data_IF_983941817219
#
_entry.id   IF_983941817219
#
_cell.length_a   1.000
_cell.length_b   1.000
_cell.length_c   1.000
_cell.angle_alpha   90.00
_cell.angle_beta   90.00
_cell.angle_gamma   90.00
#
_symmetry.space_group_name_H-M   'P 1'
#
loop_
_entity.id
_entity.type
_entity.pdbx_description
1 polymer ?
#
# COMPACT_ATOMS: atom_id res chain seq x y z
N UNK A 1 -5.60 24.37 6.26
CA UNK A 1 -5.40 24.13 7.41
C UNK A 1 -5.08 22.30 7.63
N UNK A 2 -3.92 22.01 7.61
CA UNK A 2 -3.66 20.97 7.57
C UNK A 2 -4.70 19.42 8.10
N UNK A 3 -4.56 18.03 7.90
CA UNK A 3 -6.05 17.42 8.26
C UNK A 3 -4.85 16.90 9.79
N UNK A 4 -6.21 16.92 10.56
CA UNK A 4 -5.52 15.90 11.74
C UNK A 4 -5.29 14.27 11.73
N UNK A 5 -3.93 14.10 12.38
CA UNK A 5 -3.40 12.51 12.37
C UNK A 5 -4.74 11.37 12.43
N UNK A 6 -4.94 12.23 13.07
CA UNK A 6 -6.78 11.27 13.95
C UNK A 6 -7.60 10.79 12.35
N UNK A 7 -7.59 11.76 11.45
CA UNK A 7 -8.57 11.65 9.81
C UNK A 7 -7.82 10.89 9.18
N UNK A 8 -8.75 10.32 8.03
CA UNK A 8 -8.26 9.40 6.65
C UNK A 8 -8.51 11.14 5.88
N UNK A 9 -6.87 10.74 5.18
CA UNK A 9 -6.95 11.92 4.47
C UNK A 9 -7.27 11.53 2.97
N UNK A 10 -7.96 12.13 2.24
CA UNK A 10 -7.93 12.27 0.58
C UNK A 10 -6.32 11.13 -0.03
N UNK A 11 -5.38 12.02 -0.15
CA UNK A 11 -4.23 11.92 -0.65
C UNK A 11 -3.28 11.26 1.21
N UNK A 12 -2.63 9.65 0.55
CA UNK A 12 -1.77 9.21 1.86
C UNK A 12 -0.54 9.22 0.72
N UNK A 13 0.97 9.89 1.24
CA UNK A 13 1.78 9.80 0.29
C UNK A 13 2.96 9.03 1.23
N UNK A 14 3.34 8.13 0.94
CA UNK A 14 4.86 7.52 1.44
C UNK A 14 6.26 8.16 0.85
N UNK A 15 6.97 9.05 1.35
CA UNK A 15 8.02 9.73 1.13
C UNK A 15 9.22 9.01 1.86
N UNK A 16 9.72 7.91 0.94
CA UNK A 16 11.32 7.51 1.28
C UNK A 16 12.18 8.18 0.78
N UNK A 17 12.91 9.16 1.40
CA UNK A 17 13.99 9.83 1.54
C UNK A 17 15.10 8.85 0.42
N UNK A 18 15.21 10.22 -0.61
CA UNK A 18 16.32 9.40 -1.80
C UNK A 18 17.92 8.75 -1.18
N UNK A 19 18.14 9.21 -0.41
CA UNK A 19 19.57 8.85 0.49
C UNK A 19 19.11 6.64 1.17
N UNK A 20 18.19 6.93 1.22
CA UNK A 20 18.15 5.35 1.66
C UNK A 20 17.92 4.68 1.10
N UNK A 21 18.17 3.21 0.57
CA UNK A 21 18.34 2.19 -0.70
C UNK A 21 16.84 1.79 -0.34
N UNK A 22 16.25 1.14 -1.60
CA UNK A 22 15.37 0.22 -2.07
C UNK A 22 14.85 -0.43 -0.52
N UNK A 23 15.77 -1.08 -0.12
CA UNK A 23 15.24 -2.05 0.85
C UNK A 23 14.09 -1.34 2.01
N UNK A 24 14.33 -0.32 2.35
CA UNK A 24 13.16 0.63 3.25
C UNK A 24 11.90 0.79 2.46
N UNK A 25 11.96 0.72 1.20
CA UNK A 25 10.72 0.38 0.72
C UNK A 25 10.22 -1.37 0.43
N UNK A 26 11.09 -2.11 -0.02
CA UNK A 26 10.54 -3.38 0.43
C UNK A 26 10.51 -4.43 0.96
N UNK A 27 11.24 -3.80 2.11
CA UNK A 27 10.99 -4.82 2.89
C UNK A 27 10.75 -3.93 4.59
N UNK A 28 11.81 -2.95 4.91
CA UNK A 28 10.93 -2.10 6.04
C UNK A 28 9.50 -1.78 5.84
N UNK A 29 8.75 -1.29 5.06
CA UNK A 29 7.65 -0.60 4.81
C UNK A 29 6.78 -1.49 4.05
N UNK A 30 7.11 -2.85 3.89
CA UNK A 30 6.22 -3.74 2.75
C UNK A 30 4.99 -4.11 3.46
N UNK A 31 4.87 -4.14 4.92
CA UNK A 31 3.86 -4.71 5.46
C UNK A 31 2.52 -3.48 5.62
N UNK A 32 3.41 -2.15 5.91
CA UNK A 32 2.65 -0.89 5.79
C UNK A 32 1.78 -0.87 4.74
N UNK A 33 2.85 -0.73 3.49
CA UNK A 33 2.59 -0.57 2.32
C UNK A 33 1.25 -1.22 1.72
N UNK A 34 0.99 -2.38 2.62
CA UNK A 34 0.37 -3.88 1.69
C UNK A 34 -0.74 -3.48 2.87
N UNK A 35 -0.79 -2.82 3.85
CA UNK A 35 -2.04 -2.61 4.85
C UNK A 35 -3.23 -1.08 4.21
N UNK A 36 -2.08 -0.11 4.05
CA UNK A 36 -2.80 1.10 4.02
C UNK A 36 -2.53 1.58 2.27
N UNK A 37 -1.57 0.95 1.34
CA UNK A 37 -1.21 1.32 -0.28
C UNK A 37 -1.13 2.83 -0.58
N UNK A 38 -0.05 3.74 0.58
CA UNK A 38 0.26 4.70 0.14
C UNK A 38 0.61 4.97 -1.34
N UNK A 39 0.61 5.97 -2.14
CA UNK A 39 1.17 6.71 -2.98
C UNK A 39 2.68 6.88 -2.89
N UNK A 40 3.85 6.03 -2.82
CA UNK A 40 5.47 5.55 -2.62
C UNK A 40 6.07 6.75 -3.74
N UNK A 41 6.57 7.81 -2.72
CA UNK A 41 7.44 8.70 -3.90
C UNK A 41 8.88 9.06 -3.16
N UNK A 42 9.91 9.69 -4.03
CA UNK A 42 11.43 9.59 -3.60
C UNK A 42 11.75 11.30 -3.71
N UNK A 43 10.28 12.04 -3.98
CA UNK A 43 10.28 13.84 -3.83
C UNK A 43 8.84 13.82 -3.34
N UNK A 44 8.47 15.47 -3.08
CA UNK A 44 7.66 15.74 -3.24
C UNK A 44 6.71 16.18 -4.47
N UNK A 45 7.06 16.59 -5.40
CA UNK A 45 7.00 17.49 -6.22
C UNK A 45 5.70 16.90 -7.27
N UNK A 46 5.16 15.74 -6.44
CA UNK A 46 3.90 15.16 -7.00
C UNK A 46 2.85 15.35 -6.52
N UNK A 47 3.32 15.92 -4.79
CA UNK A 47 2.20 16.64 -3.69
C UNK A 47 2.24 17.77 -4.26
N UNK A 48 3.17 18.39 -5.09
CA UNK A 48 2.54 19.83 -5.25
C UNK A 48 1.33 20.09 -6.44
N UNK A 49 1.23 18.87 -7.21
CA UNK A 49 0.36 19.08 -7.96
C UNK A 49 -1.26 18.53 -7.11
N UNK A 50 -1.43 18.38 -6.25
CA UNK A 50 -2.43 18.04 -5.61
C UNK A 50 -3.19 19.07 -5.55
N UNK A 51 -4.75 19.22 -5.96
CA UNK A 51 -5.62 20.67 -5.51
C UNK A 51 -5.70 21.20 -4.21
N UNK A 52 -6.14 22.56 -4.29
CA UNK A 52 -6.26 23.02 -3.12
C UNK A 52 -7.68 22.64 -2.75
N UNK A 53 -8.11 22.47 -1.30
CA UNK A 53 -9.20 21.72 -0.67
C UNK A 53 -8.98 20.20 -0.47
N UNK A 54 -8.48 19.54 -0.57
CA UNK A 54 -7.58 17.89 -0.96
C UNK A 54 -7.29 17.80 0.84
N UNK A 55 -7.43 17.00 1.29
CA UNK A 55 -6.57 16.60 2.93
C UNK A 55 -4.79 15.71 1.91
N UNK A 56 -4.00 16.17 2.57
CA UNK A 56 -2.93 15.49 2.67
C UNK A 56 -1.78 15.31 3.69
N UNK A 57 -1.44 13.66 3.71
CA UNK A 57 -0.58 13.21 4.56
C UNK A 57 0.29 12.70 4.30
N UNK A 58 1.39 13.16 4.17
CA UNK A 58 2.51 12.76 4.00
C UNK A 58 3.07 11.83 5.31
N UNK A 59 3.75 10.64 5.03
CA UNK A 59 4.61 9.68 5.99
C UNK A 59 5.93 9.44 5.32
N UNK A 60 7.11 10.11 5.74
CA UNK A 60 7.94 10.47 5.91
C UNK A 60 8.97 9.61 6.66
N UNK A 61 9.56 8.40 5.96
CA UNK A 61 10.79 7.86 6.25
C UNK A 61 11.92 8.67 5.66
N UNK A 62 12.36 8.64 6.62
CA UNK A 62 13.93 9.62 6.48
C UNK A 62 15.30 9.09 7.43
N UNK A 63 16.06 9.44 8.14
CA UNK A 63 17.59 9.49 8.79
C UNK A 63 17.40 10.59 9.48
N UNK A 64 17.45 11.10 10.61
CA UNK A 64 17.62 11.96 11.33
C UNK A 64 17.94 13.73 10.90
N UNK A 65 19.31 12.97 10.56
CA UNK A 65 19.88 14.18 9.27
C UNK A 65 19.04 15.09 8.09
N UNK A 66 18.40 14.14 7.24
CA UNK A 66 17.17 14.76 6.71
C UNK A 66 16.26 14.59 6.95
N UNK A 67 15.94 14.48 7.70
CA UNK A 67 14.21 15.02 8.00
C UNK A 67 14.00 16.51 8.22
N UNK A 68 14.52 16.71 8.76
CA UNK A 68 14.72 18.21 9.27
C UNK A 68 13.94 19.33 7.51
N UNK A 69 15.47 19.00 6.44
CA UNK A 69 15.30 19.58 5.22
C UNK A 69 13.81 19.56 4.90
N UNK A 70 13.42 18.06 4.62
CA UNK A 70 12.14 17.44 4.18
C UNK A 70 10.76 17.87 4.90
N UNK A 71 11.01 18.19 6.14
CA UNK A 71 9.83 19.32 6.92
C UNK A 71 9.98 20.30 6.26
N UNK A 72 10.96 21.29 6.55
CA UNK A 72 10.88 22.77 5.89
C UNK A 72 10.03 23.02 4.45
N UNK A 73 10.85 21.96 3.51
CA UNK A 73 10.62 21.97 1.96
C UNK A 73 9.08 21.73 2.07
N UNK A 74 8.21 20.55 3.07
CA UNK A 74 6.89 20.72 2.80
C UNK A 74 6.23 21.75 3.46
N UNK A 75 6.57 22.35 4.11
CA UNK A 75 6.25 23.22 5.44
C UNK A 75 6.14 24.80 4.21
N UNK A 76 7.03 24.80 3.40
CA UNK A 76 7.11 26.25 2.35
C UNK A 76 5.63 25.71 0.93
N UNK A 77 6.37 24.44 0.46
CA UNK A 77 5.62 24.23 -0.97
C UNK A 77 4.45 23.70 -0.63
N UNK A 78 3.94 22.76 0.31
CA UNK A 78 2.72 22.43 0.19
C UNK A 78 2.20 22.73 2.51
N UNK A 79 1.39 23.83 2.29
CA UNK A 79 1.82 24.18 4.09
C UNK A 79 0.22 23.38 4.25
N UNK A 80 -0.64 22.63 3.95
CA UNK A 80 -1.93 22.29 3.84
C UNK A 80 -1.47 20.48 3.79
N UNK A 81 -0.43 20.44 3.59
CA UNK A 81 -0.05 18.62 3.87
C UNK A 81 -0.27 18.34 5.20
N UNK A 82 -0.06 17.72 6.26
CA UNK A 82 0.30 17.04 7.47
C UNK A 82 1.69 16.23 7.34
N UNK A 83 2.61 16.71 7.73
CA UNK A 83 3.88 15.61 7.96
C UNK A 83 3.39 14.38 9.57
N UNK A 84 3.92 13.59 9.01
CA UNK A 84 4.11 12.15 9.71
C UNK A 84 5.12 11.53 9.50
N UNK A 85 6.02 11.91 10.57
CA UNK A 85 8.28 11.21 10.83
C UNK A 85 7.91 9.87 11.21
N UNK A 86 7.93 9.56 10.25
CA UNK A 86 9.23 7.84 11.01
C UNK A 86 10.47 8.14 10.66
N UNK A 87 11.07 8.63 11.61
CA UNK A 87 12.37 9.33 11.19
C UNK A 87 13.18 8.35 12.68
N UNK A 88 14.03 7.52 11.90
CA UNK A 88 15.31 6.43 12.17
C UNK A 88 16.36 6.55 11.93
N UNK A 89 17.56 6.12 12.51
CA UNK A 89 18.66 5.98 11.60
C UNK A 89 18.97 4.38 11.41
N UNK A 90 18.41 3.52 12.23
CA UNK A 90 18.50 2.26 11.98
C UNK A 90 16.87 1.44 10.96
N UNK A 91 17.64 0.74 10.04
CA UNK A 91 16.61 0.23 9.54
C UNK A 91 15.93 -0.45 9.94
N UNK A 92 15.89 -1.67 11.02
CA UNK A 92 15.59 -2.57 12.06
C UNK A 92 14.24 -1.83 12.77
N UNK A 93 14.90 -0.17 13.29
CA UNK A 93 13.76 0.03 14.27
C UNK A 93 12.93 1.29 13.42
N UNK A 94 12.93 1.25 12.10
CA UNK A 94 11.56 1.60 11.17
C UNK A 94 10.98 0.36 10.75
N UNK A 95 11.64 -0.17 10.49
CA UNK A 95 10.67 -1.66 9.98
C UNK A 95 9.82 -1.85 11.13
N UNK A 96 10.36 -2.18 12.61
CA UNK A 96 9.34 -2.44 13.57
C UNK A 96 8.14 -1.10 13.76
N UNK A 97 8.88 0.29 13.39
CA UNK A 97 7.90 1.21 13.97
C UNK A 97 6.54 0.81 12.97
N UNK A 98 6.97 0.77 11.56
CA UNK A 98 6.17 0.64 10.04
C UNK A 98 4.90 -0.62 10.31
N UNK A 99 5.93 -1.79 11.23
CA UNK A 99 4.86 -3.06 11.15
C UNK A 99 4.26 -3.17 12.24
N UNK A 100 4.25 -2.45 13.17
CA UNK A 100 3.63 -1.93 14.37
C UNK A 100 2.49 -1.31 13.83
N UNK A 101 2.48 -0.15 13.40
CA UNK A 101 1.65 0.85 13.13
C UNK A 101 0.73 -0.04 11.84
N UNK A 102 0.68 -1.03 10.92
CA UNK A 102 -0.21 -1.86 10.02
C UNK A 102 -0.42 -2.65 11.05
N UNK A 103 -0.14 -3.45 11.97
CA UNK A 103 -0.74 -4.33 13.22
C UNK A 103 -1.81 -4.10 14.01
N UNK A 104 -1.45 -2.60 14.12
CA UNK A 104 -2.18 -1.82 14.96
C UNK A 104 -3.45 -1.57 14.26
N UNK A 105 -3.72 -1.14 12.60
CA UNK A 105 -3.97 -0.18 12.00
C UNK A 105 -4.11 1.01 12.41
N UNK A 106 -3.02 1.57 12.37
CA UNK A 106 -2.95 3.37 12.61
C UNK A 106 -1.81 3.72 11.85
N UNK A 107 -1.99 3.96 10.70
CA UNK A 107 -1.60 4.22 9.79
C UNK A 107 -0.36 5.75 9.96
N UNK A 108 -0.87 6.70 10.94
CA UNK A 108 -0.32 8.10 11.43
C UNK A 108 0.19 7.86 12.63
N UNK A 109 0.31 6.42 13.28
CA UNK A 109 0.71 6.53 14.75
C UNK A 109 -0.04 6.82 16.10
N UNK A 110 -1.27 6.94 14.86
CA UNK A 110 -2.86 7.44 16.24
C UNK A 110 -3.72 6.04 15.46
N UNK A 111 -4.77 6.28 16.47
CA UNK A 111 -6.33 5.32 15.68
C UNK A 111 -6.64 6.26 15.27
N UNK A 112 -7.18 5.97 13.64
CA UNK A 112 -8.45 6.82 13.38
C UNK A 112 -9.74 7.05 13.69
N UNK A 113 -9.93 7.97 13.54
CA UNK A 113 -11.51 8.07 14.10
C UNK A 113 -12.58 7.72 13.22
N UNK A 114 -13.59 7.41 14.42
CA UNK A 114 -14.69 5.88 13.23
C UNK A 114 -15.41 7.51 12.38
N UNK A 115 -15.32 7.16 11.13
CA UNK A 115 -16.38 7.78 10.09
C UNK A 115 -17.78 6.98 10.56
N UNK A 116 -18.47 8.29 10.80
CA UNK A 116 -19.91 8.00 10.88
C UNK A 116 -20.61 7.58 9.85
N UNK A 117 -21.23 5.98 9.85
CA UNK A 117 -21.07 5.49 8.86
C UNK A 117 -22.73 6.26 8.44
N UNK A 118 -23.19 6.63 7.15
CA UNK A 118 -24.30 7.30 6.93
C UNK A 118 -25.59 6.64 7.16
N UNK A 119 -26.17 7.15 8.19
CA UNK A 119 -27.79 6.29 7.67
C UNK A 119 -28.54 6.13 6.71
N UNK A 120 -28.39 5.18 6.18
CA UNK A 120 -28.86 4.73 5.27
C UNK A 120 -30.31 5.53 5.39
N UNK A 121 -30.19 6.70 4.34
CA UNK A 121 -32.31 6.87 3.77
C UNK A 121 -32.82 5.22 4.27
N UNK A 122 -33.53 4.92 4.66
CA UNK A 122 -34.60 4.01 4.57
C UNK A 122 -35.67 5.19 3.56
N UNK A 123 -35.67 5.70 2.45
CA UNK A 123 -36.89 5.95 1.65
C UNK A 123 -37.85 5.02 1.48
N UNK A 124 -39.04 5.35 2.12
CA UNK A 124 -39.86 4.33 1.86
C UNK A 124 -40.81 4.74 0.79
N UNK A 125 -40.85 3.22 0.25
CA UNK A 125 -40.97 2.76 -1.52
C UNK A 125 -42.50 3.62 -0.84
N UNK A 126 -42.63 4.21 -1.84
CA UNK A 126 -43.63 4.66 -2.03
C UNK A 126 -45.03 3.79 -2.76
N UNK A 127 -46.36 2.72 -2.36
CA UNK A 127 -47.29 2.04 -2.36
C UNK A 127 -47.18 0.58 -2.57
N UNK A 128 -47.79 -0.36 -2.35
CA UNK A 128 -48.83 -0.22 -2.25
C UNK A 128 -50.31 -0.66 -1.39
N UNK A 129 -51.12 0.60 -1.63
CA UNK A 129 -52.73 0.40 -0.91
C UNK A 129 -53.23 -0.86 -1.63
N UNK A 130 -53.11 -2.03 -1.63
CA UNK A 130 -54.31 -2.93 -1.29
C UNK A 130 -53.96 -4.25 -0.91
N UNK A 131 -55.06 -4.93 0.03
CA UNK A 131 -54.94 -5.63 0.94
C UNK A 131 -54.61 -7.18 1.04
N UNK A 132 -54.60 -8.10 2.19
CA UNK A 132 -54.37 -9.26 2.07
C UNK A 132 -54.61 -9.94 1.03
N UNK A 133 -53.59 -10.53 -0.14
CA UNK A 133 -54.00 -11.21 -0.67
C UNK A 133 -52.30 -12.66 -0.65
N UNK A 134 -52.72 -13.38 -0.11
CA UNK A 134 -51.18 -14.45 -0.02
C UNK A 134 -51.27 -14.76 -1.32
N UNK A 135 -49.79 -14.70 -2.24
CA UNK A 135 -49.67 -15.17 -3.59
C UNK A 135 -48.36 -15.55 -3.26
N UNK A 136 -48.32 -17.09 -3.28
CA UNK A 136 -47.42 -18.15 -3.17
C UNK A 136 -46.20 -17.62 -4.43
N UNK A 137 -45.08 -17.33 -4.10
CA UNK A 137 -43.44 -16.68 -4.92
C UNK A 137 -44.42 -18.12 -6.46
N UNK A 138 -44.26 -16.68 -7.94
CA UNK A 138 -44.30 -17.45 -8.95
C UNK A 138 -43.27 -17.40 -9.61
N UNK A 139 -42.20 -17.36 -8.82
CA UNK A 139 -40.63 -17.41 -9.52
C UNK A 139 -39.85 -18.14 -8.56
N UNK A 140 -39.27 -18.95 -8.44
CA UNK A 140 -38.04 -19.69 -8.33
C UNK A 140 -37.00 -18.67 -8.22
N UNK A 141 -36.41 -18.81 -6.96
CA UNK A 141 -35.17 -17.56 -7.07
C UNK A 141 -34.01 -18.61 -7.91
N UNK A 142 -33.78 -17.38 -8.95
CA UNK A 142 -32.77 -17.75 -10.00
C UNK A 142 -31.16 -18.25 -8.95
N UNK A 143 -30.89 -19.52 -8.89
CA UNK A 143 -29.58 -20.17 -8.20
C UNK A 143 -28.82 -19.25 -9.08
N UNK A 144 -27.63 -18.53 -8.35
CA UNK A 144 -26.49 -18.01 -8.57
C UNK A 144 -25.73 -19.64 -8.55
N UNK A 145 -25.42 -20.11 -10.01
CA UNK A 145 -24.53 -21.16 -10.40
C UNK A 145 -22.87 -20.76 -9.52
N UNK A 146 -22.75 -20.94 -7.88
CA UNK A 146 -20.89 -21.52 -8.03
C UNK A 146 -20.63 -22.29 -8.53
N UNK A 147 -20.03 -22.05 -9.40
CA UNK A 147 -19.13 -22.77 -10.24
C UNK A 147 -18.01 -22.95 -9.27
N UNK A 148 -17.96 -23.49 -7.87
CA UNK A 148 -16.51 -24.01 -7.49
C UNK A 148 -15.84 -24.80 -8.59
N UNK A 149 -14.75 -24.43 -9.72
CA UNK A 149 -14.17 -25.50 -10.06
C UNK A 149 -13.54 -26.58 -8.68
N UNK A 150 -13.86 -27.53 -8.92
CA UNK A 150 -13.14 -28.32 -7.67
C UNK A 150 -12.14 -28.90 -8.56
N UNK A 151 -10.99 -28.27 -7.81
CA UNK A 151 -9.28 -28.94 -7.62
C UNK A 151 -9.46 -29.94 -7.89
N UNK A 152 -9.09 -30.99 -9.12
CA UNK A 152 -8.37 -31.92 -9.30
C UNK A 152 -7.36 -32.17 -8.37
N UNK A 153 -7.65 -33.39 -7.54
CA UNK A 153 -6.22 -33.08 -6.70
C UNK A 153 -5.84 -34.35 -7.69
N UNK A 154 -5.14 -33.73 -8.57
CA UNK A 154 -4.05 -34.98 -9.17
C UNK A 154 -2.76 -34.94 -8.22
N UNK A 155 -2.59 -36.03 -7.55
CA UNK A 155 -1.62 -37.03 -7.13
C UNK A 155 -0.22 -36.29 -7.16
N UNK A 156 0.75 -35.83 -6.41
CA UNK A 156 1.83 -35.02 -6.55
C UNK A 156 3.00 -35.62 -7.52
N UNK A 157 2.75 -35.48 -8.88
CA UNK A 157 4.07 -36.42 -9.69
C UNK A 157 4.92 -35.83 -8.86
N UNK A 158 6.38 -36.75 -9.02
CA UNK A 158 7.72 -36.56 -8.56
C UNK A 158 8.07 -35.14 -9.00
N UNK A 159 8.71 -34.55 -8.01
CA UNK A 159 9.90 -33.07 -8.09
C UNK A 159 10.26 -33.55 -9.55
N UNK A 160 10.54 -32.15 -10.41
CA UNK A 160 11.20 -32.31 -11.86
C UNK A 160 12.82 -32.35 -11.28
N UNK A 161 13.28 -33.71 -11.90
CA UNK A 161 14.85 -33.89 -11.74
C UNK A 161 15.08 -32.56 -12.41
N UNK A 162 15.83 -31.59 -11.45
CA UNK A 162 16.73 -31.05 -12.11
C UNK A 162 17.74 -31.35 -13.34
N UNK A 163 17.59 -31.28 -14.52
CA UNK A 163 18.69 -31.49 -15.59
C UNK A 163 20.08 -31.44 -15.19
N UNK A 164 20.98 -32.78 -14.99
CA UNK A 164 22.53 -32.64 -14.18
C UNK A 164 23.15 -31.75 -14.81
N UNK A 165 23.68 -30.82 -14.19
CA UNK A 165 24.63 -30.02 -15.00
C UNK A 165 25.46 -30.18 -15.60
N UNK A 166 25.91 -30.41 -16.86
CA UNK A 166 26.99 -30.84 -17.58
C UNK A 166 28.09 -29.71 -16.47
N UNK A 167 29.21 -30.67 -15.94
CA UNK A 167 30.41 -29.85 -15.40
C UNK A 167 31.30 -28.84 -16.41
N UNK A 168 30.90 -27.88 -15.56
CA UNK A 168 31.12 -26.32 -16.47
C UNK A 168 32.16 -26.40 -17.32
N UNK A 169 32.18 -25.96 -18.20
CA UNK A 169 33.06 -25.92 -19.61
C UNK A 169 34.17 -25.00 -19.02
N UNK A 170 35.66 -25.18 -18.72
CA UNK A 170 36.57 -24.69 -18.59
C UNK A 170 36.55 -22.95 -19.23
N UNK A 171 36.21 -21.86 -18.17
CA UNK A 171 35.95 -20.22 -19.08
C UNK A 171 37.69 -20.18 -19.91
N UNK A 172 37.21 -20.04 -21.31
CA UNK A 172 38.79 -20.04 -21.87
C UNK A 172 38.94 -18.45 -21.71
N UNK A 173 40.00 -17.88 -21.14
CA UNK A 173 40.68 -16.42 -21.16
C UNK A 173 40.30 -15.98 -22.44
N UNK A 174 39.52 -14.61 -22.93
CA UNK A 174 39.33 -14.52 -24.02
C UNK A 174 40.77 -14.22 -24.30
N UNK A 175 41.29 -13.84 -25.56
CA UNK A 175 42.54 -13.51 -25.64
C UNK A 175 42.44 -11.99 -25.60
N UNK A 176 43.64 -10.81 -25.15
CA UNK A 176 43.73 -9.73 -25.05
C UNK A 176 44.55 -8.92 -26.42
N UNK A 177 44.05 -7.94 -26.34
CA UNK A 177 44.10 -7.27 -27.81
C UNK A 177 46.28 -7.55 -27.72
N UNK A 178 46.14 -8.37 -29.31
CA UNK A 178 47.38 -8.08 -29.75
C UNK A 178 48.06 -6.56 -30.37
N UNK A 179 48.65 -5.98 -29.21
CA UNK A 179 49.69 -5.00 -29.49
C UNK A 179 50.48 -5.58 -30.82
N UNK A 180 50.70 -4.65 -31.86
CA UNK A 180 51.68 -5.16 -33.11
C UNK A 180 52.43 -4.96 -32.68
N UNK A 181 53.68 -5.39 -34.09
CA UNK A 181 55.45 -4.98 -34.78
C UNK A 181 55.14 -4.85 -35.94
#
# INVERSE_FOLDING_TARGET
MPPSPDTQPDYHFLLIAPNLGAEWLFDAAREYWSRFRPIVVTDLELVRLIPKGYSIIVTMVARRDTATQWGVFLAQNVPDALLDGVVYDAFEQTRTALNQRAETTQPFGVPLKPTPTPAVPISPTPGSLIGNAVIPPTRAPGGFITQTPTPNMVEPTAAPTLPVEPPGQPVYPTPGPITGG
#
